data_IF_457472923937
#
_entry.id   IF_457472923937
#
_cell.length_a   1.000
_cell.length_b   1.000
_cell.length_c   1.000
_cell.angle_alpha   90.00
_cell.angle_beta   90.00
_cell.angle_gamma   90.00
#
_symmetry.space_group_name_H-M   'P 1'
#
loop_
_entity.id
_entity.type
_entity.pdbx_description
1 polymer ?
#
# COMPACT_ATOMS: atom_id res chain seq x y z
N UNK A 1 -15.09 -13.79 11.54
CA UNK A 1 -15.14 -13.02 9.65
C UNK A 1 -16.09 -14.28 8.90
N UNK A 2 -15.33 -15.85 8.69
CA UNK A 2 -15.87 -16.22 7.20
C UNK A 2 -17.36 -16.36 8.07
N UNK A 3 -17.59 -16.97 9.03
CA UNK A 3 -19.08 -17.39 9.67
C UNK A 3 -20.03 -16.24 9.48
N UNK A 4 -19.32 -14.92 9.33
CA UNK A 4 -20.63 -13.89 9.03
C UNK A 4 -20.66 -13.57 7.29
N UNK A 5 -19.76 -14.46 6.80
CA UNK A 5 -19.81 -14.35 5.26
C UNK A 5 -18.91 -13.64 4.23
N UNK A 6 -18.21 -13.32 5.47
CA UNK A 6 -16.41 -12.13 5.14
C UNK A 6 -15.87 -13.37 4.31
N UNK A 7 -15.60 -12.82 2.98
CA UNK A 7 -14.81 -13.97 1.99
C UNK A 7 -13.41 -13.43 1.66
N UNK A 8 -13.02 -11.86 2.02
CA UNK A 8 -11.80 -11.30 1.69
C UNK A 8 -11.68 -10.17 2.52
N UNK A 9 -10.35 -9.93 3.13
CA UNK A 9 -10.27 -9.06 4.00
C UNK A 9 -8.30 -8.34 3.76
N UNK A 10 -8.59 -7.34 3.84
CA UNK A 10 -7.77 -6.53 3.77
C UNK A 10 -6.76 -6.00 4.64
N UNK A 11 -5.61 -6.50 5.04
CA UNK A 11 -4.43 -5.91 6.41
C UNK A 11 -3.94 -5.18 6.06
N UNK A 12 -3.49 -3.91 7.42
CA UNK A 12 -2.27 -3.49 7.50
C UNK A 12 -1.86 -3.98 8.78
N UNK A 13 -0.44 -3.56 8.35
CA UNK A 13 0.45 -4.53 10.01
C UNK A 13 1.28 -3.16 10.55
N UNK A 14 0.90 -3.04 12.08
CA UNK A 14 1.68 -2.19 12.14
C UNK A 14 2.90 -2.90 13.14
N UNK A 15 4.25 -3.13 13.26
CA UNK A 15 5.21 -3.53 13.64
C UNK A 15 5.28 -2.70 14.76
N UNK A 16 6.01 -3.85 15.91
CA UNK A 16 6.61 -3.37 17.30
C UNK A 16 7.64 -2.29 17.53
N UNK A 17 8.64 -2.18 16.47
CA UNK A 17 9.37 -1.37 16.45
C UNK A 17 9.54 -0.86 15.21
N UNK A 18 9.98 0.00 14.62
CA UNK A 18 9.84 1.48 13.43
C UNK A 18 10.95 1.86 13.47
N UNK A 19 11.88 1.84 12.40
CA UNK A 19 12.85 2.91 11.99
C UNK A 19 12.45 3.67 10.38
N UNK A 20 13.63 4.54 10.26
CA UNK A 20 13.89 5.45 9.50
C UNK A 20 13.39 5.05 8.46
N UNK A 21 13.91 3.98 7.92
CA UNK A 21 13.64 3.22 6.05
C UNK A 21 12.22 2.17 6.70
N UNK A 22 12.10 1.93 7.61
CA UNK A 22 10.68 1.40 7.70
C UNK A 22 11.50 -0.44 7.24
N UNK A 23 12.40 -0.80 7.40
CA UNK A 23 13.35 -2.05 7.25
C UNK A 23 12.29 -3.29 7.80
N UNK A 24 11.29 -3.47 8.67
CA UNK A 24 10.46 -4.30 8.79
C UNK A 24 9.48 -4.87 7.84
N UNK A 25 9.05 -3.35 6.84
CA UNK A 25 8.08 -4.03 6.07
C UNK A 25 8.07 -5.15 5.04
N UNK A 26 9.08 -5.39 4.79
CA UNK A 26 9.68 -6.76 3.65
C UNK A 26 10.04 -7.87 4.68
N UNK A 27 10.20 -8.09 6.26
CA UNK A 27 10.33 -9.17 6.74
C UNK A 27 9.51 -9.88 6.49
N UNK A 28 9.95 -11.22 6.43
CA UNK A 28 9.49 -12.32 6.69
C UNK A 28 8.35 -13.20 8.07
N UNK A 29 9.43 -12.50 9.20
CA UNK A 29 8.72 -12.11 10.60
C UNK A 29 7.51 -10.96 10.86
N UNK A 30 7.49 -10.47 10.54
CA UNK A 30 6.77 -9.33 10.63
C UNK A 30 5.27 -9.98 10.43
N UNK A 31 4.26 -8.75 11.20
CA UNK A 31 2.81 -8.59 11.37
C UNK A 31 1.75 -9.03 9.98
N UNK A 32 2.31 -8.33 8.84
CA UNK A 32 1.13 -8.86 7.67
C UNK A 32 1.71 -10.25 7.23
N UNK A 33 3.25 -10.64 7.14
CA UNK A 33 3.27 -11.81 6.40
C UNK A 33 3.26 -12.98 7.84
N UNK A 34 3.22 -12.82 8.76
CA UNK A 34 2.69 -13.83 9.74
C UNK A 34 1.48 -13.98 9.64
N UNK A 35 0.46 -12.49 9.50
CA UNK A 35 -0.98 -12.98 9.64
C UNK A 35 -1.32 -13.13 8.39
N UNK A 36 -0.80 -13.39 7.21
CA UNK A 36 -1.32 -13.97 5.72
C UNK A 36 -1.04 -15.58 6.20
N UNK A 37 -0.21 -15.59 6.63
CA UNK A 37 0.52 -17.26 6.94
C UNK A 37 -0.37 -17.85 7.78
N UNK A 38 -0.83 -16.94 8.76
CA UNK A 38 -2.03 -17.81 9.54
C UNK A 38 -3.32 -18.00 9.25
N UNK A 39 -4.01 -17.10 8.25
CA UNK A 39 -5.17 -16.91 7.74
C UNK A 39 -5.44 -17.72 6.73
N UNK A 40 -3.96 -18.02 5.67
CA UNK A 40 -3.89 -19.15 5.10
C UNK A 40 -4.04 -20.33 5.32
N UNK A 41 -3.36 -20.73 6.34
CA UNK A 41 -3.70 -22.27 7.38
C UNK A 41 -4.52 -22.19 7.83
N UNK A 42 -5.37 -21.51 8.24
CA UNK A 42 -6.62 -21.67 8.99
C UNK A 42 -7.90 -21.46 8.14
N UNK A 43 -7.87 -20.84 7.10
CA UNK A 43 -8.96 -20.60 6.09
C UNK A 43 -8.72 -20.61 4.56
N UNK A 44 -8.14 -21.62 3.87
CA UNK A 44 -7.04 -21.37 2.61
C UNK A 44 -8.30 -20.22 1.86
N UNK A 45 -9.36 -20.68 1.45
CA UNK A 45 -10.17 -19.88 0.69
C UNK A 45 -10.60 -18.39 1.31
N UNK A 46 -10.33 -17.89 2.29
CA UNK A 46 -10.03 -16.52 2.69
C UNK A 46 -9.23 -15.37 1.55
N UNK A 47 -9.62 -14.77 0.51
CA UNK A 47 -8.90 -14.08 -0.30
C UNK A 47 -8.29 -12.63 0.66
N UNK A 48 -7.38 -12.47 0.67
CA UNK A 48 -5.97 -11.91 1.51
C UNK A 48 -5.40 -10.98 0.33
N UNK A 49 -5.69 -9.61 0.88
CA UNK A 49 -5.54 -8.41 0.08
C UNK A 49 -4.61 -7.63 1.15
N UNK A 50 -3.44 -7.45 1.00
CA UNK A 50 -2.24 -6.70 1.80
C UNK A 50 -1.95 -5.48 1.21
N UNK A 51 -2.25 -4.44 2.37
CA UNK A 51 -1.72 -2.92 2.06
C UNK A 51 0.10 -2.93 1.58
N UNK A 52 0.44 -2.25 0.74
CA UNK A 52 1.76 -2.21 0.48
C UNK A 52 2.43 -0.75 0.86
N UNK A 53 2.46 -0.10 2.22
CA UNK A 53 3.52 1.07 2.28
C UNK A 53 4.26 1.12 3.42
N UNK A 54 5.28 2.38 3.55
CA UNK A 54 5.82 2.23 4.06
C UNK A 54 5.60 2.77 5.71
N UNK A 55 4.55 3.91 5.77
CA UNK A 55 3.91 4.51 6.65
C UNK A 55 3.52 3.73 7.88
N UNK A 56 3.15 2.81 7.92
CA UNK A 56 3.18 2.10 9.41
C UNK A 56 4.62 1.59 9.72
N UNK A 57 5.67 1.38 8.83
CA UNK A 57 6.82 0.71 9.81
C UNK A 57 7.99 1.92 10.16
N UNK A 58 7.83 3.29 9.50
CA UNK A 58 8.57 4.46 9.84
C UNK A 58 8.37 5.16 10.42
N UNK A 59 9.54 5.34 11.08
CA UNK A 59 9.52 6.13 12.77
C UNK A 59 8.97 7.47 12.33
N UNK A 60 8.96 8.00 11.04
CA UNK A 60 8.57 9.42 10.90
C UNK A 60 7.26 9.19 10.30
N UNK A 61 6.29 8.26 9.92
CA UNK A 61 4.99 7.84 9.66
C UNK A 61 4.85 8.48 8.13
N UNK A 62 5.94 8.92 7.20
CA UNK A 62 5.53 9.25 6.04
C UNK A 62 5.61 7.75 4.96
N UNK A 63 5.25 7.71 4.11
CA UNK A 63 5.25 6.54 2.95
C UNK A 63 6.08 6.31 2.47
N UNK A 64 7.38 6.90 2.31
CA UNK A 64 8.96 6.13 1.48
C UNK A 64 9.92 7.03 2.13
N UNK A 65 10.85 6.77 1.71
CA UNK A 65 12.35 7.38 2.48
C UNK A 65 12.48 8.88 2.21
N UNK A 66 12.73 9.21 3.49
CA UNK A 66 12.78 10.49 3.82
C UNK A 66 14.52 11.15 3.39
N UNK A 67 14.11 12.18 2.65
CA UNK A 67 15.65 13.43 2.12
C UNK A 67 15.31 14.40 2.18
N UNK A 68 15.78 14.96 3.54
CA UNK A 68 15.58 16.30 4.12
C UNK A 68 14.23 16.51 4.55
N UNK A 69 13.49 17.27 3.94
CA UNK A 69 11.46 17.19 4.48
C UNK A 69 10.87 16.93 3.05
N UNK A 70 11.26 15.61 2.42
CA UNK A 70 10.75 15.06 1.64
C UNK A 70 10.65 13.83 1.30
N UNK A 71 9.66 13.22 0.67
CA UNK A 71 10.22 11.83 0.22
C UNK A 71 10.95 11.67 -0.84
N UNK A 72 11.63 10.69 -1.21
CA UNK A 72 12.35 10.30 -2.31
C UNK A 72 12.11 9.48 -3.04
N UNK A 73 11.16 9.36 -4.18
CA UNK A 73 10.43 9.15 -4.49
C UNK A 73 11.28 7.59 -5.15
N UNK A 74 12.31 7.53 -5.97
CA UNK A 74 12.87 6.52 -6.75
C UNK A 74 13.71 5.75 -5.58
N UNK A 75 14.59 6.43 -4.76
CA UNK A 75 14.82 5.46 -3.25
C UNK A 75 13.58 4.19 -2.32
N UNK A 76 12.89 4.89 -2.87
CA UNK A 76 11.70 4.35 -2.39
C UNK A 76 10.77 2.96 -2.75
N UNK A 77 10.64 3.26 -4.24
CA UNK A 77 10.63 1.93 -5.05
C UNK A 77 10.57 0.63 -4.95
N UNK A 78 12.09 0.57 -4.55
CA UNK A 78 12.77 -1.28 -4.67
C UNK A 78 12.00 -1.51 -2.99
N UNK A 79 12.14 -0.65 -2.25
CA UNK A 79 11.66 -1.06 -0.81
C UNK A 79 9.91 -1.52 -0.89
N UNK A 80 9.18 -0.91 -1.70
CA UNK A 80 7.77 -1.18 -1.76
C UNK A 80 7.70 -2.86 -2.87
N UNK A 81 8.06 -2.83 -3.90
CA UNK A 81 8.56 -3.98 -4.83
C UNK A 81 9.14 -5.28 -3.42
N UNK A 82 10.37 -4.99 -2.67
CA UNK A 82 10.38 -5.89 -1.79
C UNK A 82 9.10 -6.04 -0.80
N UNK A 83 8.60 -5.39 -0.31
CA UNK A 83 7.27 -5.58 0.53
C UNK A 83 6.73 -6.18 0.02
N UNK A 84 6.08 -5.78 -0.85
CA UNK A 84 4.83 -7.00 -2.04
C UNK A 84 5.63 -8.28 -2.31
N UNK A 85 6.87 -8.14 -2.55
CA UNK A 85 7.48 -9.96 -2.93
C UNK A 85 7.11 -10.54 -2.08
N UNK A 86 7.41 -9.77 -0.45
CA UNK A 86 7.71 -10.66 1.12
C UNK A 86 5.85 -10.84 1.37
N UNK A 87 4.82 -10.35 1.13
CA UNK A 87 3.25 -10.55 0.98
C UNK A 87 2.84 -11.61 -0.06
N UNK A 88 3.48 -11.77 -1.24
CA UNK A 88 3.13 -12.93 -1.82
C UNK A 88 3.81 -14.10 -2.09
N UNK A 89 5.05 -14.28 -0.83
CA UNK A 89 6.01 -15.79 -0.43
C UNK A 89 5.49 -15.97 0.94
N UNK A 90 4.64 -15.12 1.64
CA UNK A 90 3.64 -15.31 2.28
C UNK A 90 2.09 -15.59 2.31
N UNK A 91 2.14 -15.84 1.13
CA UNK A 91 0.51 -15.97 0.71
C UNK A 91 -0.23 -15.31 0.33
N UNK A 92 -0.49 -14.38 0.21
CA UNK A 92 -1.22 -13.13 -0.17
C UNK A 92 -1.65 -13.16 -1.67
N UNK A 93 -3.28 -13.24 -1.58
CA UNK A 93 -3.98 -13.41 -2.84
C UNK A 93 -4.06 -12.12 -3.83
N UNK A 94 -3.48 -10.85 -3.27
CA UNK A 94 -3.30 -9.44 -4.16
C UNK A 94 -3.04 -8.98 -3.42
N UNK A 95 -2.18 -7.60 -3.72
CA UNK A 95 -1.14 -6.48 -3.10
C UNK A 95 -1.47 -5.28 -3.39
N UNK A 96 -1.84 -4.42 -2.72
CA UNK A 96 -2.50 -2.91 -2.69
C UNK A 96 -1.93 -1.79 -2.10
N UNK A 97 -0.67 -1.66 -3.26
CA UNK A 97 0.02 -0.14 -2.74
C UNK A 97 -0.50 0.71 -2.73
N UNK A 98 -0.44 1.45 -1.73
CA UNK A 98 -1.21 2.71 -1.50
C UNK A 98 0.32 4.05 -0.99
N UNK A 99 1.18 4.01 -0.98
CA UNK A 99 1.94 4.88 -0.97
C UNK A 99 2.17 6.03 -1.65
N UNK A 100 1.61 5.99 -2.72
CA UNK A 100 1.34 6.79 -3.75
C UNK A 100 3.04 7.69 -4.54
N UNK A 101 3.61 6.26 -4.54
CA UNK A 101 4.87 6.77 -5.33
C UNK A 101 4.31 6.57 -6.81
N UNK A 102 5.30 7.65 -7.73
CA UNK A 102 5.06 7.69 -9.16
C UNK A 102 6.15 6.42 -9.31
N UNK A 103 5.74 5.67 -10.25
CA UNK A 103 5.98 4.16 -10.68
C UNK A 103 6.01 3.17 -9.93
N UNK A 104 5.62 3.49 -8.86
CA UNK A 104 5.16 2.27 -7.82
C UNK A 104 4.87 0.91 -8.15
N UNK A 105 3.27 1.08 -9.43
CA UNK A 105 3.02 -0.10 -9.64
C UNK A 105 4.24 -0.82 -10.61
N UNK A 106 4.63 -0.04 -11.37
CA UNK A 106 5.93 -0.80 -12.32
C UNK A 106 6.87 -1.52 -11.61
N UNK A 107 7.11 -0.71 -10.57
CA UNK A 107 8.14 -1.46 -9.96
C UNK A 107 7.78 -2.87 -8.85
N UNK A 108 6.80 -2.50 -8.45
CA UNK A 108 6.54 -4.04 -7.89
C UNK A 108 5.89 -5.05 -8.92
N UNK A 109 5.13 -4.80 -10.08
CA UNK A 109 4.99 -5.48 -10.81
C UNK A 109 6.46 -6.37 -11.49
N UNK A 110 7.16 -5.24 -11.68
CA UNK A 110 8.77 -6.03 -11.97
C UNK A 110 9.44 -6.97 -11.00
N UNK A 111 9.20 -6.47 -9.51
CA UNK A 111 9.56 -7.45 -8.38
C UNK A 111 8.46 -8.74 -8.37
N UNK A 112 7.44 -8.40 -8.39
CA UNK A 112 6.69 -9.96 -8.54
C UNK A 112 6.75 -11.24 -9.49
N UNK A 113 7.19 -9.87 -10.76
CA UNK A 113 7.49 -11.67 -11.78
C UNK A 113 8.83 -12.07 -11.68
N UNK A 114 9.78 -10.78 -10.87
CA UNK A 114 10.93 -11.76 -11.05
C UNK A 114 11.21 -12.72 -10.13
N UNK A 115 10.46 -12.29 -9.06
CA UNK A 115 10.34 -13.93 -8.31
C UNK A 115 9.44 -14.85 -7.85
N UNK A 116 8.49 -15.11 -9.53
CA UNK A 116 7.66 -15.56 -10.11
C UNK A 116 6.69 -15.85 -9.26
N UNK A 117 5.90 -14.20 -8.87
CA UNK A 117 4.78 -13.73 -8.69
C UNK A 117 3.99 -13.22 -9.67
N UNK A 118 4.17 -13.53 -11.22
CA UNK A 118 3.48 -13.34 -11.89
C UNK A 118 2.05 -12.85 -12.08
N UNK A 119 1.41 -13.68 -11.67
CA UNK A 119 -0.23 -13.58 -11.07
C UNK A 119 -0.63 -13.35 -9.87
N UNK A 120 -0.10 -12.57 -8.99
CA UNK A 120 -0.46 -12.03 -7.85
C UNK A 120 -0.79 -10.59 -8.80
N UNK A 121 -2.10 -10.39 -8.20
CA UNK A 121 -2.77 -9.15 -8.60
C UNK A 121 -2.59 -7.93 -8.25
N UNK A 122 -2.51 -6.47 -8.71
CA UNK A 122 -2.13 -5.32 -7.73
C UNK A 122 -3.18 -3.95 -8.54
N UNK A 123 -4.02 -4.04 -6.85
CA UNK A 123 -4.31 -3.06 -6.25
C UNK A 123 -4.33 -1.40 -6.49
N UNK A 124 -3.70 -0.77 -7.52
CA UNK A 124 -3.39 0.64 -7.37
C UNK A 124 -4.20 1.22 -6.56
N UNK A 125 -3.71 2.45 -5.50
CA UNK A 125 -4.52 3.16 -4.75
C UNK A 125 -4.17 4.59 -5.49
N UNK A 126 -4.58 4.78 -6.86
CA UNK A 126 -4.20 5.11 -8.27
C UNK A 126 -4.67 6.52 -8.11
N UNK A 127 -5.96 6.75 -7.21
CA UNK A 127 -6.35 8.39 -6.99
C UNK A 127 -6.67 8.38 -5.69
N UNK A 128 -5.52 8.31 -4.60
CA UNK A 128 -5.69 9.15 -3.40
C UNK A 128 -5.28 10.31 -3.51
N UNK A 129 -6.45 11.41 -2.75
CA UNK A 129 -6.20 11.81 -2.31
C UNK A 129 -5.69 12.54 -1.14
N UNK A 130 -5.20 13.65 -0.67
CA UNK A 130 -5.20 14.16 0.79
C UNK A 130 -6.22 14.60 1.32
N UNK A 131 -6.59 13.92 2.23
CA UNK A 131 -7.65 14.48 2.84
C UNK A 131 -8.25 14.29 4.58
N UNK A 132 -8.48 15.32 5.47
CA UNK A 132 -8.91 15.03 6.84
C UNK A 132 -9.86 13.81 7.04
N UNK A 133 -10.08 13.08 6.41
CA UNK A 133 -10.95 11.67 6.53
C UNK A 133 -10.31 10.43 6.73
N UNK A 134 -8.46 10.41 6.31
CA UNK A 134 -7.65 10.03 7.17
C UNK A 134 -7.33 10.25 8.55
N UNK A 135 -7.95 10.68 9.13
CA UNK A 135 -7.74 10.96 11.07
C UNK A 135 -7.99 9.86 11.46
N UNK A 136 -9.40 9.09 11.49
CA UNK A 136 -9.31 7.68 12.22
C UNK A 136 -8.33 6.81 11.89
N UNK A 137 -8.03 6.57 10.70
CA UNK A 137 -7.26 5.50 10.21
C UNK A 137 -5.67 6.03 10.81
N UNK A 138 -5.51 7.20 10.34
CA UNK A 138 -3.69 7.29 11.34
C UNK A 138 -4.12 6.72 12.57
N UNK A 139 -4.72 7.03 13.37
CA UNK A 139 -4.15 7.06 14.60
C UNK A 139 -4.82 5.29 14.58
N UNK A 140 -5.73 4.73 14.37
CA UNK A 140 -5.48 3.15 14.32
C UNK A 140 -4.46 2.41 13.47
N UNK A 141 -3.84 3.06 12.35
CA UNK A 141 -2.70 2.19 11.47
C UNK A 141 -1.21 2.77 12.50
N UNK A 142 -1.21 3.57 13.48
CA UNK A 142 -0.21 4.11 14.06
C UNK A 142 0.82 4.96 12.82
N UNK A 143 0.23 5.49 12.40
CA UNK A 143 0.81 5.94 10.95
C UNK A 143 1.00 7.37 10.70
N UNK A 144 0.54 8.05 11.77
CA UNK A 144 0.72 9.95 11.56
C UNK A 144 2.06 10.17 11.06
N UNK A 145 1.91 11.49 10.33
CA UNK A 145 3.53 12.14 9.85
C UNK A 145 3.69 12.96 11.71
N UNK A 146 4.81 12.88 11.75
CA UNK A 146 5.41 13.29 12.72
C UNK A 146 5.88 14.61 12.34
N UNK A 147 6.28 14.61 10.82
CA UNK A 147 6.54 16.25 10.63
C UNK A 147 5.63 16.55 9.49
N UNK A 148 5.55 17.82 8.87
CA UNK A 148 5.23 18.06 7.96
C UNK A 148 3.22 17.44 7.35
N UNK A 149 3.38 17.32 6.02
CA UNK A 149 1.98 16.26 5.87
C UNK A 149 2.55 15.23 4.67
N UNK A 150 1.29 14.63 3.80
CA UNK A 150 1.51 14.05 2.82
C UNK A 150 0.82 14.90 1.70
N UNK A 151 0.82 15.92 1.24
CA UNK A 151 0.23 16.78 0.30
C UNK A 151 1.32 16.57 -0.75
N UNK A 152 2.88 16.23 -0.47
CA UNK A 152 3.71 16.52 -1.35
C UNK A 152 3.88 15.43 -2.42
N UNK A 153 2.77 14.26 -2.07
CA UNK A 153 2.91 12.90 -2.19
C UNK A 153 1.59 12.14 -2.72
N UNK A 154 0.35 12.75 -1.84
CA UNK A 154 -1.02 12.63 -2.42
C UNK A 154 -1.57 13.44 -2.95
N UNK A 155 -2.86 13.63 -4.12
CA UNK A 155 -3.16 14.30 -4.96
C UNK A 155 -4.16 15.34 -3.85
N UNK A 156 -4.05 16.72 -4.61
CA UNK A 156 -4.54 18.03 -4.05
C UNK A 156 -6.74 17.40 -4.26
N UNK A 157 -6.90 17.94 -3.49
CA UNK A 157 -8.90 17.39 -3.42
C UNK A 157 -9.09 17.83 -4.55
N UNK A 158 -8.70 19.08 -5.42
CA UNK A 158 -9.22 19.16 -6.77
C UNK A 158 -9.38 18.83 -7.80
N UNK A 159 -8.26 18.08 -8.14
CA UNK A 159 -7.49 17.76 -8.69
C UNK A 159 -7.72 16.63 -10.03
N UNK A 160 -8.94 16.74 -10.33
CA UNK A 160 -9.95 15.80 -10.99
C UNK A 160 -9.08 15.00 -12.54
N UNK A 161 -8.31 16.05 -13.37
CA UNK A 161 -7.66 15.48 -14.47
C UNK A 161 -6.45 15.36 -14.17
N UNK A 162 -5.96 15.08 -12.40
CA UNK A 162 -4.82 14.24 -12.52
C UNK A 162 -4.92 13.16 -11.89
N UNK A 163 -6.18 12.72 -11.05
CA UNK A 163 -6.29 11.34 -11.02
C UNK A 163 -6.85 10.57 -12.49
N UNK A 164 -7.16 11.19 -13.17
CA UNK A 164 -7.29 10.04 -14.58
C UNK A 164 -6.25 10.27 -14.65
N UNK A 165 -5.07 10.90 -15.17
CA UNK A 165 -3.91 10.72 -15.38
C UNK A 165 -2.74 9.77 -14.97
N UNK A 166 -3.31 9.65 -13.56
CA UNK A 166 -2.82 9.04 -12.53
C UNK A 166 -3.27 7.57 -12.61
N UNK A 167 -4.32 7.37 -12.89
CA UNK A 167 -5.55 6.21 -13.22
C UNK A 167 -4.67 5.21 -14.43
N UNK A 168 -4.62 6.58 -15.64
CA UNK A 168 -4.32 5.88 -16.75
C UNK A 168 -2.59 5.21 -17.05
N UNK A 169 -1.82 5.89 -16.07
CA UNK A 169 -0.33 5.35 -16.19
C UNK A 169 -0.20 4.34 -14.91
N UNK A 170 -1.06 4.13 -14.13
CA UNK A 170 -0.86 2.76 -13.28
C UNK A 170 -1.92 1.64 -14.26
N UNK A 171 -2.39 1.66 -14.77
CA UNK A 171 -3.00 0.97 -15.44
C UNK A 171 -1.94 0.18 -16.97
N UNK A 172 -1.37 1.07 -17.15
CA UNK A 172 -0.48 1.31 -18.24
C UNK A 172 0.70 0.31 -17.72
N UNK A 173 1.26 0.72 -16.27
CA UNK A 173 2.01 0.18 -15.41
C UNK A 173 2.06 -1.38 -15.35
N UNK A 174 0.34 -1.94 -14.98
CA UNK A 174 0.10 -3.38 -15.04
C UNK A 174 -0.42 -3.02 -13.59
N UNK A 175 -1.03 -2.32 -13.49
CA UNK A 175 -2.47 -2.54 -11.90
C UNK A 175 -3.90 -3.56 -12.68
N UNK A 176 -4.14 -4.25 -12.70
CA UNK A 176 -5.38 -4.83 -12.48
C UNK A 176 -6.57 -4.82 -11.85
N UNK A 177 -6.24 -3.67 -11.08
CA UNK A 177 -8.17 -2.58 -10.20
C UNK A 177 -7.30 -1.79 -9.69
N UNK A 178 -8.10 -0.45 -9.99
CA UNK A 178 -7.80 0.68 -9.33
C UNK A 178 -8.70 1.14 -8.15
N UNK A 179 -8.46 1.88 -7.43
CA UNK A 179 -8.86 1.94 -6.53
C UNK A 179 -9.01 4.00 -5.71
N UNK A 180 -10.38 4.38 -5.99
CA UNK A 180 -10.19 5.68 -5.50
C UNK A 180 -10.11 6.00 -3.74
N UNK A 181 -9.58 6.77 -2.88
CA UNK A 181 -9.92 6.93 -1.35
C UNK A 181 -9.31 8.85 -1.23
N UNK A 182 -10.70 9.11 -0.86
CA UNK A 182 -11.39 8.51 -0.04
C UNK A 182 -12.83 8.43 -1.39
N UNK A 183 -13.40 7.49 -1.20
CA UNK A 183 -14.16 7.09 -2.24
C UNK A 183 -15.06 8.09 -2.20
N UNK A 184 -16.13 8.00 -1.37
CA UNK A 184 -17.23 9.05 -1.14
C UNK A 184 -17.31 10.07 -1.80
N UNK A 185 -16.25 10.92 -1.07
CA UNK A 185 -15.77 12.06 -1.53
C UNK A 185 -15.66 12.40 -2.93
N UNK A 186 -15.52 11.15 -3.81
CA UNK A 186 -14.73 11.24 -5.31
C UNK A 186 -16.13 10.31 -6.48
N UNK A 187 -16.87 10.36 -6.01
CA UNK A 187 -17.78 9.19 -6.54
C UNK A 187 -17.65 9.74 -8.49
N UNK A 188 -17.58 10.89 -8.17
CA UNK A 188 -17.37 11.53 -10.15
C UNK A 188 -16.00 10.77 -10.53
N UNK A 189 -14.95 10.30 -10.16
CA UNK A 189 -13.79 9.72 -10.70
C UNK A 189 -13.95 8.52 -10.45
N UNK A 190 -15.26 7.65 -9.75
CA UNK A 190 -15.28 5.89 -9.91
C UNK A 190 -16.45 6.02 -11.35
#
# INVERSE_FOLDING_TARGET
>A
AMEAGVKSVLLFGIPDEKDATGSGASSPDEAVQQAVSAIKKASPETFVITDVCLCEYTDHGHCGIVKGNDVDNDATLPLLAATAVSHAQAGADMVAPSAMMDGQIAAIREGLNDNGFSDTPVMGYSAKYSSAFYGPFRIAADSAPQFGDRRAYQMAPNQGREAMREIEADLEEGADIIKVKPALAYLDVI
#
